data_IF_184792315473
#
_entry.id   IF_184792315473
#
_cell.length_a   1.000
_cell.length_b   1.000
_cell.length_c   1.000
_cell.angle_alpha   90.00
_cell.angle_beta   90.00
_cell.angle_gamma   90.00
#
_symmetry.space_group_name_H-M   'P 1'
#
loop_
_entity.id
_entity.type
_entity.pdbx_description
1 polymer ?
#
# COMPACT_ATOMS: atom_id res chain seq x y z
N UNK A 1 16.50 13.44 -16.71
CA UNK A 1 15.08 12.66 -17.35
C UNK A 1 13.87 14.32 -17.29
N UNK A 2 12.92 14.12 -17.59
CA UNK A 2 12.07 15.54 -17.87
C UNK A 2 11.00 14.99 -16.84
N UNK A 3 10.28 16.07 -16.71
CA UNK A 3 9.32 16.22 -15.48
C UNK A 3 7.87 15.18 -16.01
N UNK A 4 7.87 15.18 -17.17
CA UNK A 4 6.67 14.30 -17.93
C UNK A 4 6.89 13.03 -17.49
N UNK A 5 8.23 12.18 -17.75
CA UNK A 5 8.80 10.76 -17.71
C UNK A 5 8.03 10.36 -16.30
N UNK A 6 8.74 11.41 -15.31
CA UNK A 6 8.46 11.26 -13.64
C UNK A 6 6.81 10.91 -13.52
N UNK A 7 5.97 11.99 -14.02
CA UNK A 7 4.50 12.41 -14.03
C UNK A 7 4.06 10.65 -14.62
N UNK A 8 4.43 10.16 -15.65
CA UNK A 8 4.25 9.56 -16.33
C UNK A 8 4.52 7.70 -15.57
N UNK A 9 5.38 7.93 -14.79
CA UNK A 9 5.57 7.11 -14.41
C UNK A 9 5.38 6.40 -12.89
N UNK A 10 4.57 7.49 -11.86
CA UNK A 10 3.86 8.18 -10.87
C UNK A 10 2.73 7.87 -11.21
N UNK A 11 2.12 8.12 -12.51
CA UNK A 11 0.36 6.97 -12.74
C UNK A 11 0.54 6.33 -13.20
N UNK A 12 1.51 5.33 -13.71
CA UNK A 12 1.71 4.21 -13.89
C UNK A 12 1.47 3.51 -12.49
N UNK A 13 2.25 3.52 -11.63
CA UNK A 13 2.55 3.31 -10.16
C UNK A 13 0.99 2.90 -9.55
N UNK A 14 0.79 4.61 -9.42
CA UNK A 14 -0.90 4.75 -8.52
C UNK A 14 -2.04 3.85 -9.28
N UNK A 15 -1.85 3.86 -10.38
CA UNK A 15 -2.84 3.06 -11.35
C UNK A 15 -2.52 1.05 -11.07
N UNK A 16 -1.38 0.96 -10.84
CA UNK A 16 -1.01 -0.22 -10.51
C UNK A 16 -1.25 -0.51 -9.31
N UNK A 17 -0.92 0.25 -8.20
CA UNK A 17 -1.43 -0.06 -6.63
C UNK A 17 -3.70 -0.14 -6.17
N UNK A 18 -3.61 0.55 -6.58
CA UNK A 18 -5.30 0.46 -7.30
C UNK A 18 -5.76 -0.55 -7.64
N UNK A 19 -5.28 -0.73 -8.68
CA UNK A 19 -5.50 -2.07 -9.23
C UNK A 19 -5.43 -3.32 -8.57
N UNK A 20 -4.12 -3.57 -8.13
CA UNK A 20 -3.81 -4.83 -7.13
C UNK A 20 -4.46 -4.40 -5.55
N UNK A 21 -5.45 -3.26 -5.24
CA UNK A 21 -6.26 -3.24 -3.98
C UNK A 21 -7.56 -3.52 -4.41
N UNK A 22 -7.73 -3.45 -5.49
CA UNK A 22 -9.03 -4.16 -6.23
C UNK A 22 -9.34 -5.65 -6.40
N UNK A 23 -8.28 -6.29 -7.12
CA UNK A 23 -7.50 -7.41 -7.64
C UNK A 23 -7.88 -8.47 -5.85
N UNK A 24 -7.11 -7.84 -4.55
CA UNK A 24 -6.92 -7.91 -3.49
C UNK A 24 -8.37 -8.01 -2.62
N UNK A 25 -9.28 -7.21 -2.73
CA UNK A 25 -10.34 -7.00 -2.21
C UNK A 25 -11.26 -7.79 -2.87
N UNK A 26 -11.62 -8.05 -4.22
CA UNK A 26 -12.37 -8.95 -4.69
C UNK A 26 -12.20 -10.12 -4.62
N UNK A 27 -10.99 -10.54 -4.62
CA UNK A 27 -10.64 -12.31 -3.99
C UNK A 27 -11.11 -12.30 -2.36
N UNK A 28 -10.67 -11.54 -1.20
CA UNK A 28 -11.09 -11.75 -0.24
C UNK A 28 -12.17 -11.81 -0.13
N UNK A 29 -13.30 -10.97 -0.65
CA UNK A 29 -15.14 -10.99 -0.76
C UNK A 29 -15.12 -12.22 -1.15
N UNK A 30 -14.29 -13.12 -2.14
CA UNK A 30 -14.99 -14.21 -2.60
C UNK A 30 -14.70 -14.95 -1.57
N UNK A 31 -13.63 -15.33 -1.23
CA UNK A 31 -13.11 -16.70 -0.41
C UNK A 31 -13.55 -16.16 1.15
N UNK A 32 -14.14 -15.30 1.15
CA UNK A 32 -15.10 -14.99 2.52
C UNK A 32 -16.53 -15.68 2.34
N UNK A 33 -16.88 -15.23 0.89
CA UNK A 33 -18.11 -16.06 0.83
C UNK A 33 -18.36 -17.63 0.78
N UNK A 34 -16.90 -18.26 0.78
CA UNK A 34 -16.81 -19.03 0.74
C UNK A 34 -16.84 -19.61 -0.99
N UNK A 35 -16.55 -18.91 -1.98
CA UNK A 35 -16.20 -19.41 -3.36
C UNK A 35 -14.72 -19.30 -3.57
N UNK A 36 -14.30 -20.19 -4.28
CA UNK A 36 -12.69 -20.40 -4.07
C UNK A 36 -12.59 -19.91 -5.59
N UNK A 37 -11.54 -19.15 -5.62
CA UNK A 37 -11.31 -18.29 -6.78
C UNK A 37 -9.62 -18.09 -7.65
N UNK A 38 -9.73 -20.00 -7.52
CA UNK A 38 -8.15 -20.68 -7.94
C UNK A 38 -7.86 -19.86 -9.38
N UNK A 39 -8.59 -19.55 -10.48
CA UNK A 39 -8.07 -18.63 -12.00
C UNK A 39 -7.81 -17.47 -11.37
N UNK A 40 -7.65 -16.73 -10.15
CA UNK A 40 -7.02 -15.67 -10.17
C UNK A 40 -5.84 -15.54 -9.26
N UNK A 41 -5.76 -16.48 -8.51
CA UNK A 41 -4.79 -16.90 -7.73
C UNK A 41 -3.35 -16.43 -7.89
N UNK A 42 -2.75 -16.43 -9.33
CA UNK A 42 -1.56 -15.82 -9.43
C UNK A 42 -1.82 -14.23 -9.77
N UNK A 43 -2.49 -13.97 -9.76
CA UNK A 43 -3.50 -12.38 -10.39
C UNK A 43 -3.33 -11.55 -8.58
N UNK A 44 -4.19 -12.51 -7.46
CA UNK A 44 -3.71 -12.13 -6.36
C UNK A 44 -2.28 -12.57 -5.66
N UNK A 45 -1.75 -13.15 -6.18
CA UNK A 45 -0.18 -13.16 -5.48
C UNK A 45 0.61 -11.80 -5.96
N UNK A 46 0.39 -11.54 -7.40
CA UNK A 46 1.22 -10.19 -7.81
C UNK A 46 0.94 -9.36 -7.29
N UNK A 47 -0.87 -8.82 -7.14
CA UNK A 47 -1.32 -7.93 -6.28
C UNK A 47 -0.48 -7.85 -4.89
N UNK A 48 -0.40 -8.61 -4.27
CA UNK A 48 0.09 -8.43 -2.78
C UNK A 48 1.44 -8.41 -2.55
N UNK A 49 2.33 -9.30 -3.69
CA UNK A 49 3.67 -7.92 -3.86
C UNK A 49 3.57 -7.19 -4.63
N UNK A 50 3.03 -6.28 -5.34
CA UNK A 50 2.95 -5.07 -5.18
C UNK A 50 2.38 -4.17 -4.11
N UNK A 51 1.35 -4.60 -3.56
CA UNK A 51 1.18 -3.45 -2.30
C UNK A 51 2.13 -3.81 -1.34
N UNK A 52 3.13 -5.17 -0.97
CA UNK A 52 4.34 -4.78 -0.10
C UNK A 52 4.96 -4.38 -0.51
N UNK A 53 5.52 -4.06 -1.85
CA UNK A 53 6.73 -3.18 -2.39
C UNK A 53 6.23 -1.67 -2.09
N UNK A 54 4.71 -1.52 -2.33
CA UNK A 54 4.61 0.10 -2.57
C UNK A 54 4.66 0.26 -0.75
N UNK A 55 4.36 -0.62 0.09
CA UNK A 55 4.51 -0.33 1.35
C UNK A 55 5.50 -0.21 2.47
N UNK A 56 6.40 -1.09 1.11
CA UNK A 56 8.03 -0.75 1.98
C UNK A 56 8.82 0.41 1.29
N UNK A 57 8.54 0.91 0.08
CA UNK A 57 9.04 1.70 0.08
C UNK A 57 8.49 3.18 0.34
N UNK A 58 6.88 3.18 0.84
CA UNK A 58 6.21 4.59 2.00
C UNK A 58 6.72 4.14 3.29
N UNK A 59 6.83 2.77 3.78
CA UNK A 59 7.96 2.92 5.12
C UNK A 59 9.19 3.91 5.12
N UNK A 60 9.74 3.70 3.97
CA UNK A 60 11.38 4.33 4.19
C UNK A 60 10.81 5.54 3.92
N UNK A 61 10.25 5.90 3.34
CA UNK A 61 10.01 7.16 2.67
C UNK A 61 10.07 8.16 4.12
N UNK A 62 8.37 7.58 4.71
CA UNK A 62 8.21 8.18 6.19
C UNK A 62 9.05 8.24 7.11
N UNK A 63 9.90 7.08 7.37
CA UNK A 63 10.71 6.77 8.18
C UNK A 63 12.16 8.10 7.54
N UNK A 64 12.61 8.59 6.54
CA UNK A 64 13.15 9.38 6.24
C UNK A 64 12.73 10.92 6.61
N UNK A 65 11.46 11.10 6.29
CA UNK A 65 10.76 12.71 6.54
C UNK A 65 10.61 12.52 8.05
N UNK A 66 10.63 11.18 8.77
CA UNK A 66 10.25 12.07 10.27
C UNK A 66 11.88 11.67 11.52
N UNK A 67 12.67 11.36 10.54
CA UNK A 67 14.15 11.95 11.46
C UNK A 67 14.58 13.46 10.86
N UNK A 68 13.62 14.02 10.60
CA UNK A 68 13.84 16.23 10.04
C UNK A 68 15.17 15.92 10.07
N UNK A 69 15.76 15.57 8.56
CA UNK A 69 16.71 15.71 7.92
C UNK A 69 15.89 16.01 6.63
N UNK A 70 15.94 16.96 6.09
CA UNK A 70 15.69 17.49 4.89
C UNK A 70 16.60 16.51 3.91
N UNK A 71 17.04 15.78 3.85
CA UNK A 71 17.71 14.40 2.75
C UNK A 71 16.43 14.80 1.95
N UNK A 72 16.71 15.87 1.02
CA UNK A 72 16.52 16.57 -0.37
C UNK A 72 16.03 14.65 -0.61
N UNK A 73 15.00 14.41 -1.14
CA UNK A 73 14.38 12.77 -1.71
C UNK A 73 14.43 13.32 -3.21
N UNK A 74 16.00 12.92 -3.19
CA UNK A 74 16.58 13.77 -4.47
C UNK A 74 15.80 12.14 -5.22
N UNK A 75 15.42 12.33 -6.45
CA UNK A 75 14.49 11.73 -7.68
C UNK A 75 13.25 10.82 -7.00
N UNK A 76 12.70 11.32 -6.40
CA UNK A 76 11.44 11.09 -5.60
C UNK A 76 10.42 11.74 -6.56
N UNK A 77 9.36 10.95 -6.71
CA UNK A 77 8.54 11.62 -7.50
C UNK A 77 7.58 12.82 -6.58
N UNK A 78 7.43 14.39 -7.03
CA UNK A 78 6.91 14.94 -5.95
C UNK A 78 5.27 14.75 -5.52
N UNK A 79 4.49 14.08 -6.67
CA UNK A 79 3.63 13.41 -5.80
C UNK A 79 3.36 12.60 -4.90
N UNK A 80 4.55 11.42 -4.91
CA UNK A 80 4.91 10.50 -4.04
C UNK A 80 5.26 11.17 -2.73
N UNK A 81 5.86 12.63 -3.00
CA UNK A 81 6.22 13.25 -1.56
C UNK A 81 5.16 13.89 -0.60
N UNK A 82 4.58 14.20 -1.27
CA UNK A 82 3.14 14.93 -1.25
C UNK A 82 2.46 14.02 -0.57
N UNK A 83 2.05 12.80 -0.99
CA UNK A 83 1.58 11.68 -0.63
C UNK A 83 2.33 11.08 0.71
N UNK A 84 3.61 11.05 1.14
CA UNK A 84 4.11 10.55 1.96
C UNK A 84 3.71 11.76 3.49
N UNK A 85 4.00 12.88 3.11
CA UNK A 85 3.70 14.20 3.85
C UNK A 85 2.49 14.13 4.51
N UNK A 86 0.95 13.80 3.65
CA UNK A 86 -0.12 13.84 3.95
C UNK A 86 -0.39 12.46 4.67
N UNK A 87 0.06 10.98 4.57
CA UNK A 87 -0.03 9.83 5.13
C UNK A 87 0.33 10.04 6.70
N UNK A 88 1.76 10.79 6.71
CA UNK A 88 2.32 11.12 8.02
C UNK A 88 1.68 12.30 9.09
N UNK A 89 0.73 13.26 8.14
CA UNK A 89 0.07 14.40 8.68
C UNK A 89 -1.01 13.32 9.23
N UNK A 90 -1.83 12.24 8.46
CA UNK A 90 -2.98 11.54 9.05
C UNK A 90 -2.74 11.14 10.04
N UNK A 91 -1.30 9.97 9.97
CA UNK A 91 -0.93 9.49 11.34
C UNK A 91 -0.66 9.88 12.47
N UNK A 92 -0.02 10.97 12.53
CA UNK A 92 -0.18 12.07 13.73
C UNK A 92 -1.18 12.12 13.92
N UNK A 93 -2.47 12.95 13.37
CA UNK A 93 -3.92 13.36 14.42
C UNK A 93 -4.60 12.13 14.57
N UNK A 94 -3.85 10.95 14.42
CA UNK A 94 -4.98 9.98 14.79
C UNK A 94 -6.44 9.91 14.66
N UNK A 95 -6.56 10.35 13.51
CA UNK A 95 -8.31 10.58 13.14
C UNK A 95 -8.96 9.62 12.52
N UNK A 96 -7.80 8.59 11.86
CA UNK A 96 -7.93 7.35 10.95
C UNK A 96 -7.47 6.50 11.98
N UNK A 97 -8.99 5.41 11.88
CA UNK A 97 -9.07 4.07 13.15
C UNK A 97 -8.56 3.13 12.07
N UNK A 98 -8.16 3.17 10.96
CA UNK A 98 -7.60 2.10 9.85
C UNK A 98 -5.97 1.69 10.40
N UNK A 99 -5.98 0.32 10.96
CA UNK A 99 -4.64 -0.51 10.78
C UNK A 99 -3.36 0.34 10.10
N UNK A 100 -3.61 0.72 8.89
CA UNK A 100 -2.53 1.51 8.09
C UNK A 100 -2.03 2.62 8.64
N UNK A 101 -3.13 3.42 9.74
CA UNK A 101 -2.52 4.78 10.63
C UNK A 101 -2.24 4.67 11.77
N UNK A 102 -2.51 2.89 12.31
CA UNK A 102 -2.20 3.12 13.81
C UNK A 102 -1.51 2.13 14.53
N UNK A 103 -0.84 1.10 13.77
CA UNK A 103 -0.12 0.22 13.71
C UNK A 103 1.35 0.17 12.53
N UNK A 104 2.30 -0.69 12.71
CA UNK A 104 3.60 -1.14 11.70
C UNK A 104 3.07 -1.45 10.11
N UNK A 105 3.26 -0.85 9.43
CA UNK A 105 3.14 -1.13 7.93
C UNK A 105 3.37 -2.79 7.67
N UNK A 106 4.58 -3.23 8.53
CA UNK A 106 4.79 -4.41 8.74
C UNK A 106 3.46 -5.28 9.13
N UNK A 107 2.70 -5.08 10.04
CA UNK A 107 1.44 -5.85 10.42
C UNK A 107 0.81 -6.02 9.31
N UNK A 108 0.86 -4.88 8.69
CA UNK A 108 -0.71 -5.28 7.17
C UNK A 108 0.48 -6.46 5.95
N UNK A 109 1.71 -6.26 6.04
CA UNK A 109 2.49 -7.43 4.95
C UNK A 109 2.06 -8.20 5.63
N UNK A 110 2.37 -8.89 7.04
CA UNK A 110 1.88 -10.27 6.98
C UNK A 110 0.36 -10.33 7.29
N UNK A 111 -0.78 -9.32 7.13
CA UNK A 111 -1.85 -9.99 6.74
C UNK A 111 -2.31 -10.10 5.38
N UNK A 112 -1.37 -9.26 4.39
CA UNK A 112 -1.68 -9.46 3.22
C UNK A 112 -1.04 -10.73 2.46
N UNK A 113 0.39 -11.66 3.19
CA UNK A 113 0.20 -12.70 3.39
C UNK A 113 -0.10 -13.91 4.03
N UNK A 114 -1.25 -13.65 5.08
CA UNK A 114 -1.58 -14.54 5.70
C UNK A 114 -3.13 -15.26 4.95
N UNK A 115 -3.58 -16.45 5.28
CA UNK A 115 -4.62 -17.24 4.86
C UNK A 115 -5.59 -17.73 5.34
N UNK A 116 -5.36 -17.14 6.77
CA UNK A 116 -6.54 -17.07 8.12
C UNK A 116 -7.24 -15.83 6.93
N UNK A 117 -8.93 -17.00 7.89
CA UNK A 117 -9.97 -16.38 7.73
C UNK A 117 -10.04 -14.79 8.42
N UNK A 118 -9.75 -15.13 9.99
CA UNK A 118 -9.56 -13.77 10.76
C UNK A 118 -8.58 -12.63 10.49
N UNK A 119 -7.31 -12.92 9.32
CA UNK A 119 -6.63 -11.86 8.90
C UNK A 119 -7.47 -11.17 7.37
N UNK A 120 -8.19 -12.35 6.84
CA UNK A 120 -8.78 -11.55 5.99
C UNK A 120 -9.99 -10.75 5.97
N UNK A 121 -10.69 -11.01 6.80
CA UNK A 121 -11.58 -10.20 7.34
C UNK A 121 -11.19 -9.17 8.44
N UNK A 122 -10.05 -9.04 8.74
CA UNK A 122 -9.51 -7.57 9.13
C UNK A 122 -8.76 -6.80 8.25
N UNK A 123 -8.35 -7.09 7.16
CA UNK A 123 -8.13 -6.49 5.45
C UNK A 123 -9.43 -5.64 4.79
N UNK A 124 -10.62 -6.49 5.35
CA UNK A 124 -11.44 -5.80 4.45
C UNK A 124 -12.25 -4.52 5.41
N UNK A 125 -12.48 -4.95 6.86
CA UNK A 125 -12.73 -4.09 7.43
C UNK A 125 -11.99 -2.47 7.63
#
# INVERSE_FOLDING_TARGET
MTADWLTFQSFQRSQGVLKAINTLSAHLKLMLNGVADEERSQAVDRSAETLQAFFDELEAAARQADRREPALMLGVDPRFREFVHDYLTARRHHRFRSRLFTGPLSDIKTLLSSNARSDQEALVE
#
